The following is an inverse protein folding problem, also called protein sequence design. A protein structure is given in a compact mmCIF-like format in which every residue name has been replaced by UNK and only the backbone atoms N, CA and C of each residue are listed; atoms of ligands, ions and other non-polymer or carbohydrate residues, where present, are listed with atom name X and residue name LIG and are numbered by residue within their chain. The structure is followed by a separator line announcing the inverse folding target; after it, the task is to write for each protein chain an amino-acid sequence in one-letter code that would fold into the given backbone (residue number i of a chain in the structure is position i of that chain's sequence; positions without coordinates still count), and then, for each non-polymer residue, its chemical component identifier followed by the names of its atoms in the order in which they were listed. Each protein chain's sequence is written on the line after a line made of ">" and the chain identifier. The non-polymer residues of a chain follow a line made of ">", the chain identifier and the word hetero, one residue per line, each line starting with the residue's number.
data_IF_991954136821
#
_entry.id   IF_991954136821
#
_cell.length_a   1.000
_cell.length_b   1.000
_cell.length_c   1.000
_cell.angle_alpha   90.00
_cell.angle_beta   90.00
_cell.angle_gamma   90.00
#
_symmetry.space_group_name_H-M   'P 1'
#
loop_
_entity.id
_entity.type
_entity.pdbx_description
1 polymer ?
#
# COMPACT_ATOMS: atom_id res chain seq x y z
N UNK A 1 -0.70 -3.78 8.39
CA UNK A 1 -1.02 -5.38 8.01
C UNK A 1 -2.47 -5.13 7.74
N UNK A 2 -3.44 -5.21 8.83
CA UNK A 2 -4.84 -4.92 8.80
C UNK A 2 -5.45 -3.98 7.72
N UNK A 3 -4.72 -3.21 7.23
CA UNK A 3 -5.73 -2.04 6.68
C UNK A 3 -5.10 -2.76 4.51
N UNK A 4 -4.09 -3.49 4.93
CA UNK A 4 -3.72 -3.69 3.73
C UNK A 4 -4.71 -5.28 3.29
N UNK A 5 -5.21 -5.99 4.38
CA UNK A 5 -5.57 -7.29 4.27
C UNK A 5 -7.33 -6.91 3.94
N UNK A 6 -7.86 -5.87 4.76
CA UNK A 6 -8.80 -5.81 4.81
C UNK A 6 -9.65 -4.82 3.89
N UNK A 7 -8.92 -3.76 3.58
CA UNK A 7 -9.45 -2.68 2.70
C UNK A 7 -8.71 -3.78 1.32
N UNK A 8 -7.45 -3.60 0.88
CA UNK A 8 -7.33 -3.59 -0.16
C UNK A 8 -6.62 -5.03 -0.77
N UNK A 9 -7.33 -6.44 0.14
CA UNK A 9 -7.54 -7.46 -0.21
C UNK A 9 -6.44 -8.25 -0.43
N UNK A 10 -5.30 -7.83 0.04
CA UNK A 10 -4.06 -9.16 0.13
C UNK A 10 -3.76 -9.82 0.70
N UNK A 11 -3.18 -11.14 1.26
CA UNK A 11 -3.08 -11.78 1.98
C UNK A 11 -1.64 -12.43 2.47
N UNK A 12 -1.59 -12.32 4.10
CA UNK A 12 -0.48 -12.53 4.77
C UNK A 12 0.22 -13.74 3.62
N UNK A 13 1.48 -13.66 3.38
CA UNK A 13 2.68 -14.29 3.11
C UNK A 13 3.61 -14.84 3.98
N UNK A 14 3.98 -14.22 4.74
CA UNK A 14 4.72 -14.22 6.24
C UNK A 14 4.80 -12.84 7.18
N UNK A 15 4.70 -13.43 8.18
CA UNK A 15 4.72 -12.52 9.58
C UNK A 15 5.84 -13.33 10.89
N UNK A 16 6.88 -12.73 10.82
CA UNK A 16 7.46 -13.14 12.13
C UNK A 16 8.50 -11.77 12.70
N UNK A 17 9.35 -12.27 13.77
CA UNK A 17 9.96 -11.67 14.60
C UNK A 17 11.06 -11.95 13.57
N UNK A 18 12.63 -10.94 13.44
CA UNK A 18 13.17 -10.62 12.25
C UNK A 18 14.22 -9.56 13.49
N UNK A 19 15.72 -10.32 14.17
CA UNK A 19 16.53 -9.54 14.44
C UNK A 19 17.42 -8.90 13.11
N UNK A 20 17.87 -7.28 13.08
CA UNK A 20 18.54 -7.27 11.91
C UNK A 20 19.69 -7.17 11.82
N UNK A 21 20.45 -7.53 11.03
CA UNK A 21 22.14 -8.07 10.70
C UNK A 21 22.70 -6.94 10.63
N UNK A 22 22.15 -5.24 10.24
CA UNK A 22 22.99 -4.20 10.41
C UNK A 22 23.67 -4.32 8.75
N UNK A 23 23.45 -5.05 7.95
CA UNK A 23 23.81 -5.45 6.61
C UNK A 23 23.08 -5.03 5.19
N UNK A 24 21.74 -5.85 5.68
CA UNK A 24 20.58 -5.72 4.09
C UNK A 24 20.13 -4.94 4.21
N UNK A 25 19.75 -4.11 5.32
CA UNK A 25 18.60 -3.46 5.18
C UNK A 25 19.02 -2.11 6.09
N UNK A 26 18.87 -0.47 4.66
CA UNK A 26 19.04 0.20 5.40
C UNK A 26 18.60 1.34 6.53
N UNK A 27 18.03 0.45 7.71
CA UNK A 27 17.03 0.51 8.84
C UNK A 27 17.63 0.11 9.76
N UNK A 28 17.52 1.17 10.82
CA UNK A 28 17.92 0.20 12.02
C UNK A 28 19.65 -0.36 12.10
N UNK A 29 20.06 -0.63 13.73
CA UNK A 29 20.92 -1.01 13.96
C UNK A 29 20.88 -2.48 14.03
N UNK A 30 22.54 -2.96 14.08
CA UNK A 30 22.41 -4.48 14.27
C UNK A 30 22.13 -5.01 15.56
N UNK A 31 21.09 -6.10 15.66
CA UNK A 31 20.62 -6.99 16.98
C UNK A 31 19.10 -5.63 17.41
N UNK A 32 18.68 -5.08 16.26
CA UNK A 32 17.62 -4.42 16.76
C UNK A 32 16.09 -5.45 16.01
N UNK A 33 15.43 -5.11 17.12
CA UNK A 33 14.25 -6.33 17.27
C UNK A 33 12.97 -5.74 16.31
N UNK A 34 12.63 -6.33 14.88
CA UNK A 34 11.77 -6.11 14.62
C UNK A 34 10.51 -7.18 13.94
N UNK A 35 9.44 -6.60 13.57
CA UNK A 35 8.09 -7.61 12.74
C UNK A 35 8.09 -7.37 11.76
N UNK A 36 8.51 -8.40 10.90
CA UNK A 36 8.58 -8.30 9.11
C UNK A 36 7.18 -9.02 8.85
N UNK A 37 6.22 -8.48 8.37
CA UNK A 37 5.40 -8.82 7.40
C UNK A 37 5.12 -8.68 5.76
N UNK A 38 5.25 -9.30 5.34
CA UNK A 38 4.91 -9.65 3.68
C UNK A 38 3.43 -9.69 3.59
N UNK A 39 3.38 -8.58 2.96
CA UNK A 39 1.81 -9.06 1.77
C UNK A 39 1.62 -9.21 0.34
N UNK A 40 1.09 -9.98 0.02
CA UNK A 40 1.27 -10.76 -1.33
C UNK A 40 0.08 -10.19 -1.93
N UNK A 41 -0.37 -10.22 -3.42
CA UNK A 41 -1.07 -9.74 -4.08
C UNK A 41 -1.44 -10.82 -4.73
N UNK A 42 -2.56 -11.41 -5.93
CA UNK A 42 -2.62 -12.54 -6.37
C UNK A 42 -2.19 -12.77 -7.26
N UNK A 43 -0.91 -12.11 -7.44
CA UNK A 43 0.29 -12.97 -8.91
C UNK A 43 1.46 -13.40 -7.56
N UNK A 44 1.50 -14.58 -8.05
CA UNK A 44 2.49 -15.82 -7.31
C UNK A 44 3.76 -15.16 -7.12
N UNK A 45 3.90 -14.07 -8.18
CA UNK A 45 5.99 -13.31 -8.35
C UNK A 45 5.91 -11.66 -7.97
N UNK A 46 4.78 -11.42 -8.37
CA UNK A 46 5.20 -9.69 -8.45
C UNK A 46 4.20 -9.40 -7.35
N UNK A 47 4.54 -8.18 -6.59
CA UNK A 47 3.17 -7.37 -6.46
C UNK A 47 3.27 -7.57 -4.31
N UNK A 48 4.65 -7.84 -3.58
CA UNK A 48 4.43 -7.97 -2.53
C UNK A 48 4.77 -6.55 -1.72
N UNK A 49 3.94 -6.23 -0.99
CA UNK A 49 4.89 -5.08 -0.08
C UNK A 49 5.29 -5.82 1.28
N UNK A 50 6.32 -5.41 1.93
CA UNK A 50 7.08 -5.18 3.10
C UNK A 50 6.57 -4.63 4.14
N UNK A 51 6.25 -5.11 4.95
CA UNK A 51 5.72 -3.87 6.63
C UNK A 51 6.98 -4.81 7.51
N UNK A 52 7.49 -3.25 7.70
CA UNK A 52 8.35 -4.18 8.87
C UNK A 52 8.54 -2.47 9.93
N UNK A 53 7.96 -3.19 11.30
CA UNK A 53 7.60 -2.32 12.48
C UNK A 53 8.78 -2.87 13.49
N UNK A 54 9.56 -1.63 13.86
CA UNK A 54 10.36 -1.76 15.06
C UNK A 54 9.91 -1.93 15.94
N UNK A 55 9.74 -3.00 16.74
CA UNK A 55 9.31 -3.23 18.31
C UNK A 55 10.40 -3.18 19.40
N UNK A 56 11.97 -2.93 18.88
CA UNK A 56 12.59 -3.11 20.23
C UNK A 56 14.14 -2.38 19.04
N UNK A 57 14.61 -0.66 19.67
CA UNK A 57 14.02 0.43 20.30
C UNK A 57 12.74 0.07 19.26
N UNK A 58 11.68 0.69 19.81
CA UNK A 58 10.27 1.51 18.80
C UNK A 58 10.88 3.00 18.45
N UNK A 59 10.69 2.99 17.20
CA UNK A 59 10.71 4.25 16.23
C UNK A 59 10.22 5.32 16.76
N UNK A 60 10.44 6.79 16.91
CA UNK A 60 9.44 7.57 16.92
C UNK A 60 8.46 7.83 15.67
N UNK A 61 7.58 8.17 15.70
CA UNK A 61 6.54 8.57 14.56
C UNK A 61 6.72 9.61 13.22
N UNK A 62 6.95 9.69 12.44
CA UNK A 62 7.01 10.83 11.52
C UNK A 62 6.26 11.81 11.36
N UNK A 63 6.35 12.90 11.33
CA UNK A 63 5.16 13.75 11.07
C UNK A 63 3.82 13.25 10.04
N UNK A 64 2.94 13.42 9.99
CA UNK A 64 2.01 12.85 9.08
C UNK A 64 2.28 13.78 7.84
N UNK A 65 1.93 12.97 6.88
CA UNK A 65 2.30 14.04 5.36
C UNK A 65 0.51 14.54 4.90
N UNK A 66 0.57 15.27 4.41
CA UNK A 66 -0.86 15.83 3.97
C UNK A 66 -0.81 15.83 2.30
N UNK A 67 0.64 16.10 1.61
CA UNK A 67 0.87 15.93 0.29
C UNK A 67 1.74 15.08 -0.23
N UNK A 68 1.98 14.99 -1.46
CA UNK A 68 3.04 14.24 -2.21
C UNK A 68 3.85 15.06 -2.49
N UNK A 69 5.66 14.74 -2.18
CA UNK A 69 6.19 15.70 -2.34
C UNK A 69 7.37 15.26 -3.73
N UNK A 70 8.12 15.79 -3.77
CA UNK A 70 9.29 14.87 -4.22
C UNK A 70 9.93 14.17 -4.07
N UNK A 71 10.35 12.71 -4.47
CA UNK A 71 10.88 11.70 -4.13
C UNK A 71 10.17 10.75 -3.45
N UNK A 72 8.33 11.14 -3.05
CA UNK A 72 7.53 10.28 -2.28
C UNK A 72 7.45 9.24 -3.49
N UNK A 73 6.84 7.90 -3.07
CA UNK A 73 6.23 6.72 -3.65
C UNK A 73 4.56 6.69 -3.87
N UNK A 74 4.05 6.49 -4.87
CA UNK A 74 2.93 6.52 -5.18
C UNK A 74 2.78 4.62 -5.39
N UNK A 75 1.87 3.65 -4.55
CA UNK A 75 1.39 2.69 -5.07
C UNK A 75 0.35 2.41 -5.94
N UNK A 76 0.96 1.93 -7.53
CA UNK A 76 -0.52 2.37 -7.93
C UNK A 76 -0.85 0.47 -8.18
N UNK A 77 -2.08 0.75 -7.67
CA UNK A 77 -2.64 -1.08 -7.43
C UNK A 77 -3.83 -1.32 -8.63
N UNK A 78 -4.13 -2.54 -9.40
CA UNK A 78 -5.45 -2.52 -10.41
C UNK A 78 -6.00 -3.71 -9.56
N UNK A 79 -7.45 -3.47 -9.40
CA UNK A 79 -8.07 -4.47 -9.37
C UNK A 79 -9.80 -4.31 -9.13
N UNK A 80 -10.90 -5.07 -9.88
CA UNK A 80 -11.85 -5.36 -10.38
C UNK A 80 -13.43 -4.58 -9.33
N UNK A 81 -12.72 -4.21 -8.14
CA UNK A 81 -14.00 -3.69 -7.31
C UNK A 81 -13.50 -2.18 -6.43
N UNK A 82 -14.00 -1.03 -7.45
CA UNK A 82 -12.81 0.21 -6.86
C UNK A 82 -14.04 0.75 -5.84
N UNK A 83 -15.55 0.31 -6.12
CA UNK A 83 -16.48 1.01 -5.12
C UNK A 83 -16.64 0.22 -3.99
N UNK A 84 -16.25 -0.89 -3.96
CA UNK A 84 -16.00 -2.23 -2.76
C UNK A 84 -15.21 -1.79 -2.07
N UNK A 85 -13.90 -1.93 -2.70
CA UNK A 85 -12.68 -1.43 -1.64
C UNK A 85 -12.84 -0.17 -1.32
N UNK A 86 -13.64 1.18 -1.85
CA UNK A 86 -13.81 2.67 -1.17
C UNK A 86 -15.09 2.29 0.01
N UNK A 87 -16.10 1.78 0.29
CA UNK A 87 -16.76 1.40 1.40
C UNK A 87 -16.11 0.46 2.57
N UNK A 88 -15.20 0.05 2.18
CA UNK A 88 -13.98 -1.18 2.84
C UNK A 88 -13.20 0.30 3.69
N UNK A 89 -12.77 1.17 2.77
CA UNK A 89 -11.71 2.30 3.60
C UNK A 89 -12.46 2.88 4.28
N UNK A 90 -13.79 3.57 3.94
CA UNK A 90 -14.21 4.02 4.68
C UNK A 90 -14.99 3.56 5.89
N UNK A 91 -15.20 2.47 5.80
CA UNK A 91 -15.31 1.23 7.16
C UNK A 91 -14.55 1.21 7.73
N UNK A 92 -13.43 1.03 7.68
CA UNK A 92 -11.96 1.05 7.82
C UNK A 92 -11.56 2.44 8.72
N UNK A 93 -11.99 3.58 8.51
CA UNK A 93 -11.47 4.97 8.59
C UNK A 93 -10.52 5.55 8.17
N UNK A 94 -10.09 4.85 6.75
CA UNK A 94 -8.83 5.07 6.18
C UNK A 94 -9.16 6.87 5.30
N UNK A 95 -7.82 7.22 5.36
CA UNK A 95 -7.92 8.79 5.39
C UNK A 95 -7.97 8.63 3.31
N UNK A 96 -9.36 9.01 2.96
CA UNK A 96 -9.55 8.80 1.45
C UNK A 96 -9.15 10.31 0.63
N UNK A 97 -8.21 10.40 -0.24
CA UNK A 97 -8.16 11.38 -1.49
C UNK A 97 -9.19 12.06 -2.11
N UNK A 98 -9.33 10.69 -2.58
CA UNK A 98 -10.72 11.14 -3.97
C UNK A 98 -11.58 9.68 -3.93
N UNK A 99 -12.95 10.22 -3.84
CA UNK A 99 -13.79 8.70 -3.43
C UNK A 99 -13.76 8.31 -5.41
N UNK A 100 -14.28 6.92 -5.93
CA UNK A 100 -14.32 6.37 -6.80
C UNK A 100 -14.62 7.65 -8.28
N UNK A 101 -14.54 7.40 -8.96
CA UNK A 101 -14.22 8.90 -10.37
C UNK A 101 -13.94 8.00 -11.83
N UNK A 102 -14.61 7.77 -12.58
CA UNK A 102 -14.20 7.67 -13.66
C UNK A 102 -13.52 9.07 -14.39
N UNK A 103 -12.49 8.27 -15.29
CA UNK A 103 -11.61 8.77 -16.04
C UNK A 103 -11.13 7.99 -17.72
N UNK A 104 -10.65 8.55 -18.57
CA UNK A 104 -10.20 7.94 -19.76
C UNK A 104 -8.57 8.06 -19.77
N UNK A 105 -8.19 7.02 -20.27
CA UNK A 105 -6.44 7.19 -20.50
C UNK A 105 -6.01 6.60 -21.95
N UNK A 106 -5.11 7.20 -22.42
CA UNK A 106 -4.69 6.47 -23.83
C UNK A 106 -3.68 5.60 -23.09
N UNK A 107 -3.64 3.78 -23.09
CA UNK A 107 -3.12 2.72 -22.94
C UNK A 107 -1.93 2.84 -23.63
N UNK A 108 -1.17 2.26 -23.63
CA UNK A 108 -0.02 1.49 -23.99
C UNK A 108 0.16 1.36 -25.20
N UNK A 109 -0.57 0.74 -25.74
CA UNK A 109 -0.78 0.18 -26.79
C UNK A 109 -1.50 1.29 -27.50
N UNK A 110 -1.87 2.46 -27.26
CA UNK A 110 -2.36 3.82 -27.92
C UNK A 110 -4.38 3.46 -27.71
N UNK A 111 -5.04 2.40 -27.40
CA UNK A 111 -6.20 2.27 -27.30
C UNK A 111 -6.85 3.23 -25.99
N UNK A 112 -7.57 4.09 -25.92
CA UNK A 112 -8.45 4.60 -25.18
C UNK A 112 -9.13 2.98 -24.39
N UNK A 113 -8.53 3.67 -22.85
CA UNK A 113 -9.28 2.46 -21.60
C UNK A 113 -10.38 3.09 -20.91
N UNK A 114 -11.01 2.59 -20.74
CA UNK A 114 -12.17 3.37 -19.46
C UNK A 114 -11.73 2.88 -17.72
N UNK A 115 -11.44 3.71 -16.98
CA UNK A 115 -11.32 3.54 -16.11
C UNK A 115 -12.13 3.91 -14.69
N UNK A 116 -12.08 3.46 -13.88
CA UNK A 116 -12.78 3.77 -12.01
C UNK A 116 -10.94 3.71 -11.27
N UNK A 117 -10.84 5.29 -10.83
CA UNK A 117 -10.01 5.54 -9.72
C UNK A 117 -10.24 5.57 -8.30
N UNK A 118 -10.30 5.18 -7.47
CA UNK A 118 -10.22 6.36 -5.86
C UNK A 118 -8.30 6.26 -5.47
N UNK A 119 -8.41 7.21 -4.77
CA UNK A 119 -7.26 7.13 -3.90
C UNK A 119 -7.30 7.89 -2.40
N UNK A 120 -6.26 6.85 -2.00
CA UNK A 120 -6.52 6.87 -0.30
C UNK A 120 -4.83 6.91 0.26
N UNK A 121 -4.81 7.51 1.55
CA UNK A 121 -3.60 7.03 2.20
C UNK A 121 -3.94 5.73 3.16
N UNK A 122 -2.39 5.04 3.30
CA UNK A 122 -2.45 4.20 4.25
C UNK A 122 -1.91 4.65 5.12
N UNK A 123 -2.29 4.08 6.64
CA UNK A 123 -1.69 3.79 7.75
C UNK A 123 -0.18 4.80 8.57
N UNK A 124 0.62 4.68 6.93
CA UNK A 124 2.24 5.10 7.04
C UNK A 124 2.29 6.71 6.04
N UNK A 125 1.22 7.12 6.30
CA UNK A 125 1.13 7.88 5.44
C UNK A 125 1.58 8.05 3.60
N UNK A 126 1.19 6.68 3.38
CA UNK A 126 1.52 6.18 1.82
C UNK A 126 0.67 6.42 0.83
N UNK A 127 0.90 7.18 -0.13
CA UNK A 127 -0.36 7.30 -1.16
C UNK A 127 -0.75 6.09 -2.37
N UNK A 128 -1.64 5.88 -1.92
CA UNK A 128 -2.19 4.37 -2.72
C UNK A 128 -3.03 5.05 -4.14
N UNK A 129 -2.88 4.86 -5.49
CA UNK A 129 -3.46 5.17 -6.33
C UNK A 129 -4.69 3.59 -6.64
N UNK A 130 -5.66 2.79 -6.80
CA UNK A 130 -6.73 2.23 -7.09
C UNK A 130 -7.30 2.24 -8.13
N UNK A 131 -6.85 1.53 -8.86
CA UNK A 131 -7.48 1.35 -10.05
C UNK A 131 -8.68 0.15 -10.88
N UNK A 132 -9.81 0.14 -11.35
CA UNK A 132 -10.37 -0.60 -12.01
C UNK A 132 -10.41 -0.35 -13.11
N UNK A 133 -10.22 -1.12 -14.04
CA UNK A 133 -10.16 -1.42 -15.92
C UNK A 133 -11.42 -1.64 -16.13
N UNK A 134 -12.30 -1.35 -17.07
CA UNK A 134 -13.63 -1.67 -17.56
C UNK A 134 -13.81 -2.10 -18.94
N UNK A 135 -12.52 -2.47 -19.39
CA UNK A 135 -12.10 -3.30 -20.60
C UNK A 135 -11.27 -4.37 -20.88
#
# INVERSE_FOLDING_TARGET
>A
MAFYRDVLGLSVWYDDEVVLSGVGLAAGDRGDRTRLVIMKCQDPTVGMIGLLEFTEPRLPEPPPRERLGIGDIVFVMQGDDAQGTWERAVGFGARIHAPPHEFRVRGADGRELRMTSLSLWDPDDYFIEYNQRHD
#
